data_IF_017070207222
#
_entry.id   IF_017070207222
#
_cell.length_a   1.000
_cell.length_b   1.000
_cell.length_c   1.000
_cell.angle_alpha   90.00
_cell.angle_beta   90.00
_cell.angle_gamma   90.00
#
_symmetry.space_group_name_H-M   'P 1'
#
loop_
_entity.id
_entity.type
_entity.pdbx_description
1 polymer ?
#
# COMPACT_ATOMS: atom_id res chain seq x y z
N UNK A 1 19.85 -4.61 -32.57
CA UNK A 1 18.53 -5.54 -32.78
C UNK A 1 18.22 -5.98 -31.25
N UNK A 2 18.41 -7.03 -31.07
CA UNK A 2 17.82 -7.86 -30.18
C UNK A 2 17.51 -7.00 -28.76
N UNK A 3 18.84 -5.87 -28.77
CA UNK A 3 18.83 -5.13 -26.96
C UNK A 3 17.56 -3.76 -27.68
N UNK A 4 17.30 -3.53 -28.56
CA UNK A 4 16.62 -2.60 -29.22
C UNK A 4 15.09 -3.12 -29.11
N UNK A 5 15.03 -4.58 -29.52
CA UNK A 5 13.47 -4.62 -29.06
C UNK A 5 13.30 -4.92 -27.96
N UNK A 6 14.30 -5.18 -26.89
CA UNK A 6 13.64 -5.29 -25.39
C UNK A 6 13.63 -3.97 -24.82
N UNK A 7 14.52 -2.92 -25.65
CA UNK A 7 14.44 -1.56 -24.98
C UNK A 7 12.91 -1.34 -24.96
N UNK A 8 12.46 -1.28 -26.03
CA UNK A 8 10.71 -0.31 -26.71
C UNK A 8 10.44 -1.47 -26.30
N UNK A 9 10.47 -2.54 -25.72
CA UNK A 9 9.30 -3.75 -24.76
C UNK A 9 8.07 -2.61 -24.53
N UNK A 10 6.72 -2.56 -24.20
CA UNK A 10 5.75 -1.69 -23.43
C UNK A 10 6.46 -1.92 -22.01
N UNK A 11 6.00 -3.21 -21.35
CA UNK A 11 6.48 -2.85 -19.89
C UNK A 11 7.62 -2.59 -19.66
N UNK A 12 8.80 -2.60 -20.59
CA UNK A 12 9.89 -2.00 -19.93
C UNK A 12 9.50 -0.32 -20.08
N UNK A 13 9.17 0.53 -21.29
CA UNK A 13 9.06 1.72 -20.97
C UNK A 13 7.67 1.99 -19.61
N UNK A 14 7.10 1.08 -19.49
CA UNK A 14 6.38 0.82 -18.28
C UNK A 14 6.53 1.11 -16.91
N UNK A 15 7.39 0.02 -16.69
CA UNK A 15 8.73 0.35 -16.03
C UNK A 15 9.68 1.28 -15.53
N UNK A 16 9.87 1.55 -16.71
CA UNK A 16 10.64 2.95 -16.48
C UNK A 16 9.95 4.11 -16.08
N UNK A 17 8.59 4.85 -16.58
CA UNK A 17 7.75 5.43 -15.96
C UNK A 17 7.18 5.38 -14.80
N UNK A 18 7.35 4.23 -14.32
CA UNK A 18 6.88 3.99 -13.00
C UNK A 18 8.18 4.57 -11.79
N UNK A 19 9.23 3.98 -11.90
CA UNK A 19 10.72 4.10 -11.54
C UNK A 19 11.03 5.59 -11.33
N UNK A 20 10.88 6.09 -12.39
CA UNK A 20 10.67 8.17 -12.82
C UNK A 20 10.12 8.70 -11.83
N UNK A 21 8.98 7.95 -11.41
CA UNK A 21 8.30 8.80 -10.16
C UNK A 21 9.07 8.69 -9.12
N UNK A 22 9.21 9.99 -8.04
CA UNK A 22 9.16 9.56 -6.54
C UNK A 22 8.41 8.79 -5.74
N UNK A 23 7.49 9.01 -6.00
CA UNK A 23 5.87 7.94 -5.62
C UNK A 23 6.22 6.40 -5.85
N UNK A 24 6.67 5.88 -6.92
CA UNK A 24 6.83 4.75 -7.32
C UNK A 24 7.95 4.15 -6.69
N UNK A 25 9.22 4.77 -6.58
CA UNK A 25 10.43 4.40 -5.93
C UNK A 25 10.11 4.95 -3.85
N UNK A 26 9.39 5.64 -3.60
CA UNK A 26 9.31 5.33 -1.66
C UNK A 26 8.08 4.23 -2.01
N UNK A 27 7.11 3.89 -2.76
CA UNK A 27 6.72 2.46 -2.36
C UNK A 27 7.19 1.67 -2.79
N UNK A 28 8.22 1.19 -3.13
CA UNK A 28 8.85 0.14 -3.57
C UNK A 28 10.22 0.18 -2.44
N UNK A 29 10.18 0.99 -1.92
CA UNK A 29 11.31 1.08 -0.45
C UNK A 29 10.76 0.49 0.30
N UNK A 30 9.56 1.23 0.43
CA UNK A 30 8.38 0.90 2.10
C UNK A 30 8.27 -0.73 1.57
N UNK A 31 7.64 -1.09 0.78
CA UNK A 31 7.66 -2.46 0.39
C UNK A 31 8.08 -3.66 0.94
N UNK A 32 9.81 -2.84 0.10
CA UNK A 32 10.72 -4.64 0.77
C UNK A 32 11.39 -4.19 2.08
N UNK A 33 11.33 -2.92 3.15
CA UNK A 33 10.92 -2.60 3.92
C UNK A 33 10.40 -3.58 5.36
N UNK A 34 8.90 -3.49 5.34
CA UNK A 34 7.89 -4.20 5.60
C UNK A 34 7.97 -5.55 5.49
N UNK A 35 8.23 -5.86 4.39
CA UNK A 35 8.36 -7.20 3.82
C UNK A 35 9.66 -7.80 4.51
N UNK A 36 11.03 -7.41 4.91
CA UNK A 36 12.02 -7.78 5.39
C UNK A 36 11.61 -7.53 7.58
N UNK A 37 10.91 -6.72 7.72
CA UNK A 37 10.03 -6.86 9.19
C UNK A 37 9.20 -7.85 9.36
N UNK A 38 8.78 -8.24 8.62
CA UNK A 38 8.01 -9.90 8.68
C UNK A 38 8.30 -10.90 8.27
N UNK A 39 9.47 -11.02 7.34
CA UNK A 39 10.22 -12.31 7.34
C UNK A 39 11.02 -12.30 8.11
N UNK A 40 12.10 -11.52 8.79
CA UNK A 40 12.70 -11.39 10.09
C UNK A 40 12.15 -12.27 11.46
N UNK A 41 10.58 -11.86 11.71
CA UNK A 41 9.74 -12.11 12.60
C UNK A 41 9.20 -13.65 12.10
N UNK A 42 9.00 -13.85 10.84
CA UNK A 42 8.72 -14.87 10.83
C UNK A 42 9.94 -16.56 10.61
N UNK A 43 10.79 -15.50 10.69
CA UNK A 43 11.85 -16.81 10.68
C UNK A 43 12.44 -16.78 12.32
N UNK A 44 12.34 -15.92 13.12
CA UNK A 44 12.60 -16.42 14.33
C UNK A 44 11.74 -17.16 15.15
N UNK A 45 10.11 -17.21 14.79
CA UNK A 45 9.24 -18.25 14.50
C UNK A 45 9.57 -19.38 14.00
N UNK A 46 9.98 -19.72 13.25
CA UNK A 46 9.81 -21.38 12.45
C UNK A 46 11.01 -21.77 13.08
N UNK A 47 11.91 -21.50 13.97
CA UNK A 47 13.33 -21.48 14.70
C UNK A 47 14.66 -21.02 13.36
N UNK A 48 14.54 -20.43 13.01
CA UNK A 48 15.77 -19.65 12.17
C UNK A 48 16.64 -19.38 12.96
N UNK A 49 17.91 -19.42 12.29
CA UNK A 49 19.38 -19.29 12.87
C UNK A 49 19.37 -16.93 12.90
N UNK A 50 20.19 -16.89 13.82
CA UNK A 50 20.20 -15.41 13.58
C UNK A 50 21.06 -15.16 12.45
N UNK A 51 22.04 -16.02 12.00
CA UNK A 51 22.18 -15.77 10.63
C UNK A 51 21.54 -15.67 9.44
N UNK A 52 20.19 -16.81 9.82
CA UNK A 52 19.08 -15.73 8.32
C UNK A 52 18.65 -15.03 8.52
N UNK A 53 18.46 -14.34 10.02
CA UNK A 53 17.74 -13.01 10.30
C UNK A 53 18.85 -11.79 9.82
N UNK A 54 19.77 -11.71 10.00
CA UNK A 54 20.72 -10.53 9.86
C UNK A 54 20.70 -10.37 8.77
N UNK A 55 20.81 -10.51 7.42
CA UNK A 55 20.33 -9.76 6.44
C UNK A 55 18.95 -9.27 6.17
N UNK A 56 17.56 -9.70 6.53
CA UNK A 56 16.45 -8.70 6.87
C UNK A 56 16.65 -7.78 8.04
N UNK A 57 17.19 -8.13 9.25
CA UNK A 57 17.47 -6.89 10.21
C UNK A 57 18.24 -5.92 9.25
N UNK A 58 19.29 -6.00 8.73
CA UNK A 58 20.01 -5.08 8.12
C UNK A 58 19.11 -4.16 6.89
N UNK A 59 18.72 -5.08 6.20
CA UNK A 59 17.44 -4.15 5.58
C UNK A 59 16.57 -3.61 5.78
N UNK A 60 15.54 -3.71 6.94
CA UNK A 60 15.05 -3.21 7.84
C UNK A 60 15.86 -1.72 8.36
N UNK A 61 17.27 -2.17 9.33
CA UNK A 61 17.40 -1.05 9.99
C UNK A 61 18.22 -0.15 8.77
N UNK A 62 18.45 -0.03 7.82
CA UNK A 62 19.05 0.73 6.90
C UNK A 62 17.58 1.65 6.17
N UNK A 63 16.57 0.91 6.05
CA UNK A 63 15.71 1.54 5.11
C UNK A 63 14.99 2.36 5.86
N UNK A 64 14.70 1.67 6.93
CA UNK A 64 14.43 2.50 8.23
C UNK A 64 15.11 3.72 8.84
N UNK A 65 16.08 3.75 8.70
CA UNK A 65 16.77 5.04 9.30
C UNK A 65 17.04 5.72 8.01
N UNK A 66 16.74 5.81 7.08
CA UNK A 66 16.65 6.34 5.98
C UNK A 66 15.26 7.03 5.71
N UNK A 67 14.03 6.78 6.31
CA UNK A 67 12.66 7.06 6.52
C UNK A 67 12.86 7.39 7.43
N UNK A 68 13.21 7.52 9.17
CA UNK A 68 13.47 8.10 9.85
C UNK A 68 13.76 9.81 9.74
N UNK A 69 15.35 9.63 8.65
CA UNK A 69 16.10 11.04 8.26
C UNK A 69 14.70 11.68 7.45
N UNK A 70 14.29 10.87 6.32
CA UNK A 70 13.41 12.01 5.66
C UNK A 70 12.06 12.42 6.95
N UNK A 71 11.47 12.04 7.89
CA UNK A 71 11.24 12.36 8.57
C UNK A 71 11.06 12.90 10.35
N UNK A 72 12.41 13.26 10.01
CA UNK A 72 13.15 14.35 10.86
C UNK A 72 12.45 15.44 10.92
N UNK A 73 11.63 15.53 12.53
CA UNK A 73 10.97 17.14 12.58
C UNK A 73 9.59 16.68 12.26
N UNK A 74 8.99 15.27 12.31
CA UNK A 74 7.55 15.20 12.35
C UNK A 74 7.66 15.01 13.97
N UNK A 75 6.29 15.83 14.48
CA UNK A 75 6.21 15.96 15.55
C UNK A 75 4.87 15.03 15.77
N UNK A 76 5.01 14.43 17.47
CA UNK A 76 3.78 13.72 17.47
C UNK A 76 2.33 13.89 16.83
N UNK A 77 2.04 15.31 17.13
CA UNK A 77 0.70 15.74 16.51
C UNK A 77 0.45 15.28 14.98
N UNK A 78 1.80 15.33 14.20
CA UNK A 78 1.36 14.90 12.49
C UNK A 78 0.98 13.15 12.62
N UNK A 79 1.41 12.44 13.62
CA UNK A 79 0.54 10.86 13.90
C UNK A 79 -1.00 11.12 14.36
N UNK A 80 -1.54 12.41 15.01
CA UNK A 80 -2.44 12.40 15.36
C UNK A 80 -3.68 13.23 14.35
N UNK A 81 -2.61 13.71 13.24
CA UNK A 81 -3.39 14.55 11.96
C UNK A 81 -3.45 13.07 10.96
N UNK A 82 -2.24 12.33 10.97
CA UNK A 82 -2.64 10.90 10.14
C UNK A 82 -3.63 10.15 10.40
N UNK A 83 -3.81 10.11 11.56
CA UNK A 83 -4.70 9.04 12.32
C UNK A 83 -6.26 9.50 11.79
N UNK A 84 -6.24 11.05 11.75
CA UNK A 84 -7.36 11.86 11.81
C UNK A 84 -7.79 11.45 10.34
N UNK A 85 -6.97 12.28 9.62
CA UNK A 85 -7.16 11.69 8.62
C UNK A 85 -7.45 10.20 7.48
N UNK A 86 -6.87 9.45 8.50
CA UNK A 86 -7.44 8.21 8.13
C UNK A 86 -8.44 7.68 8.56
N UNK A 87 -9.63 8.74 9.81
CA UNK A 87 -10.96 8.55 10.02
C UNK A 87 -11.49 9.10 9.24
N UNK A 88 -11.01 10.36 8.65
CA UNK A 88 -11.98 10.83 7.57
C UNK A 88 -12.34 10.02 6.48
N UNK A 89 -11.07 9.51 6.14
CA UNK A 89 -10.91 8.46 4.70
C UNK A 89 -11.60 7.71 4.68
N UNK A 90 -11.55 6.70 6.15
CA UNK A 90 -12.72 5.64 6.06
C UNK A 90 -14.19 5.68 5.85
N UNK A 91 -14.66 7.37 6.39
CA UNK A 91 -15.73 7.86 6.70
C UNK A 91 -16.49 8.08 5.09
N UNK A 92 -15.65 8.47 3.99
CA UNK A 92 -15.64 9.32 3.09
C UNK A 92 -15.84 7.94 1.77
N UNK A 93 -14.75 6.45 2.37
CA UNK A 93 -15.19 5.50 1.32
C UNK A 93 -16.38 5.13 1.52
N UNK A 94 -16.67 4.39 3.30
CA UNK A 94 -17.90 4.06 3.43
C UNK A 94 -18.89 4.94 2.68
N UNK A 95 -19.28 5.66 2.49
CA UNK A 95 -20.15 6.39 1.71
C UNK A 95 -19.99 6.72 0.58
N UNK A 96 -18.72 6.53 -0.06
CA UNK A 96 -18.70 6.22 -1.40
C UNK A 96 -19.26 4.66 -2.00
N UNK A 97 -18.84 3.80 -1.02
CA UNK A 97 -19.81 2.64 -1.13
C UNK A 97 -20.92 2.40 -0.97
N UNK A 98 -21.56 3.42 -0.05
CA UNK A 98 -23.00 3.23 0.06
C UNK A 98 -23.95 4.13 -1.08
N UNK A 99 -23.13 5.19 -1.62
CA UNK A 99 -23.68 6.10 -3.16
C UNK A 99 -23.42 4.59 -4.40
N UNK A 100 -22.59 4.13 -4.57
CA UNK A 100 -22.45 3.04 -5.62
C UNK A 100 -23.31 1.73 -5.48
N UNK A 101 -23.28 1.49 -4.39
CA UNK A 101 -24.43 0.27 -3.86
C UNK A 101 -25.83 1.47 -4.45
N UNK A 102 -26.38 2.22 -4.22
CA UNK A 102 -27.26 3.00 -4.36
C UNK A 102 -27.21 2.90 -6.24
N UNK A 103 -26.35 3.46 -7.11
CA UNK A 103 -26.34 3.33 -8.34
C UNK A 103 -26.35 2.13 -8.78
N UNK A 104 -25.79 1.27 -8.56
CA UNK A 104 -26.37 -0.34 -8.83
C UNK A 104 -27.74 -0.91 -8.58
N UNK A 105 -28.25 -0.40 -7.70
CA UNK A 105 -29.72 -0.73 -7.64
C UNK A 105 -30.67 0.09 -9.01
N UNK A 106 -30.11 1.08 -9.89
CA UNK A 106 -30.82 2.05 -10.42
C UNK A 106 -30.39 1.67 -12.16
N UNK A 107 -29.24 0.48 -12.28
CA UNK A 107 -28.57 0.43 -13.64
C UNK A 107 -29.60 -1.02 -14.22
N UNK A 108 -29.93 -1.01 -15.22
CA UNK A 108 -30.58 -2.18 -15.77
C UNK A 108 -29.69 -2.91 -16.46
N UNK A 109 -29.90 -4.23 -16.39
CA UNK A 109 -28.50 -4.80 -17.14
C UNK A 109 -28.61 -5.45 -18.43
N UNK A 110 -29.81 -5.18 -18.41
CA UNK A 110 -30.48 -5.37 -20.11
C UNK A 110 -29.87 -4.89 -21.28
N UNK A 111 -29.71 -3.48 -20.63
CA UNK A 111 -29.22 -2.49 -22.16
C UNK A 111 -27.55 -3.18 -22.24
N UNK A 112 -26.99 -2.55 -23.34
CA UNK A 112 -25.52 -2.82 -23.12
C UNK A 112 -25.11 -1.48 -22.77
N UNK A 113 -25.65 -0.10 -22.82
CA UNK A 113 -25.26 1.02 -21.73
C UNK A 113 -25.10 0.53 -20.17
N UNK A 114 -25.93 -0.03 -20.08
CA UNK A 114 -25.82 -0.69 -18.42
C UNK A 114 -24.99 -1.49 -17.92
N UNK A 115 -24.96 -2.75 -18.72
CA UNK A 115 -23.80 -3.71 -18.55
C UNK A 115 -22.32 -3.05 -18.40
N UNK A 116 -22.00 -1.83 -19.44
CA UNK A 116 -20.49 -0.70 -19.25
C UNK A 116 -20.17 -0.37 -18.14
N UNK A 117 -21.71 0.49 -17.27
CA UNK A 117 -21.90 1.54 -16.22
C UNK A 117 -21.91 -0.21 -15.25
N UNK A 118 -22.71 -0.79 -14.94
CA UNK A 118 -22.17 -2.07 -13.99
C UNK A 118 -20.67 -2.17 -13.86
N UNK A 119 -19.48 -2.61 -15.26
CA UNK A 119 -18.06 -3.00 -14.87
C UNK A 119 -17.63 -1.29 -14.15
N UNK A 120 -17.88 -0.51 -14.77
CA UNK A 120 -17.85 0.68 -14.10
C UNK A 120 -17.55 1.08 -12.90
N UNK A 121 -18.97 1.00 -12.24
CA UNK A 121 -19.79 0.48 -10.41
C UNK A 121 -18.72 -0.70 -9.82
N UNK A 122 -18.30 -1.75 -10.30
CA UNK A 122 -17.67 -2.76 -9.72
C UNK A 122 -16.16 -2.61 -9.96
N UNK A 123 -15.68 -1.52 -10.74
CA UNK A 123 -14.08 -1.13 -10.47
C UNK A 123 -14.01 0.11 -9.50
N UNK A 124 -15.25 0.86 -9.61
CA UNK A 124 -15.12 2.52 -8.85
C UNK A 124 -15.38 1.61 -7.10
N UNK A 125 -16.08 0.52 -6.90
CA UNK A 125 -16.44 -0.43 -5.65
C UNK A 125 -15.10 -1.27 -5.18
N UNK A 126 -14.13 -2.11 -6.32
CA UNK A 126 -12.67 -2.48 -5.99
C UNK A 126 -12.13 -1.54 -5.86
N UNK A 127 -11.89 -0.28 -6.26
CA UNK A 127 -10.76 0.31 -5.92
C UNK A 127 -11.06 1.27 -4.34
N UNK A 128 -12.48 1.56 -4.14
CA UNK A 128 -12.76 2.00 -2.80
C UNK A 128 -12.45 0.89 -1.28
N UNK A 129 -13.27 -0.65 -1.94
CA UNK A 129 -12.62 -1.70 -1.19
C UNK A 129 -10.80 -1.53 -1.18
N UNK A 130 -10.08 -1.31 -1.70
CA UNK A 130 -8.81 -1.38 -1.64
C UNK A 130 -7.86 -0.40 -1.04
N UNK A 131 -8.84 0.76 -0.95
CA UNK A 131 -8.10 2.42 -0.15
C UNK A 131 -8.99 1.85 1.25
N UNK A 132 -9.68 1.15 1.62
CA UNK A 132 -10.25 0.84 2.72
C UNK A 132 -9.35 -0.29 3.63
N UNK A 133 -8.83 -1.17 2.78
CA UNK A 133 -8.26 -1.81 3.09
C UNK A 133 -6.90 -1.32 3.67
N UNK A 134 -6.21 -0.76 2.87
CA UNK A 134 -5.14 0.52 2.92
C UNK A 134 -4.99 1.19 4.36
N UNK A 135 -6.33 1.78 4.14
CA UNK A 135 -6.51 2.84 5.65
C UNK A 135 -6.46 1.67 6.72
N UNK A 136 -7.15 0.76 7.04
CA UNK A 136 -7.17 0.22 7.92
C UNK A 136 -5.74 -0.58 8.37
N UNK A 137 -4.97 -1.15 7.42
CA UNK A 137 -3.46 -1.42 7.59
C UNK A 137 -2.81 -0.41 7.76
N UNK A 138 -3.02 1.04 7.44
CA UNK A 138 -1.47 2.17 8.05
C UNK A 138 -2.13 2.61 8.73
N UNK A 139 -3.37 2.30 9.53
CA UNK A 139 -3.87 2.70 10.43
C UNK A 139 -2.65 1.97 12.07
N UNK A 140 -2.47 1.17 12.20
CA UNK A 140 -1.27 0.23 12.67
C UNK A 140 0.13 0.99 12.90
N UNK A 141 0.31 1.92 11.99
CA UNK A 141 1.33 2.68 12.14
C UNK A 141 1.37 4.07 13.30
N UNK A 142 0.54 4.40 12.90
CA UNK A 142 0.28 5.89 14.11
C UNK A 142 -0.05 5.35 15.26
N UNK A 143 -0.85 4.33 15.55
CA UNK A 143 -1.07 4.08 16.58
C UNK A 143 -0.16 3.61 17.44
N UNK A 144 0.57 2.27 16.57
CA UNK A 144 2.11 2.30 17.34
C UNK A 144 2.88 3.25 18.03
N UNK A 145 3.15 4.12 16.78
CA UNK A 145 3.76 5.66 17.09
C UNK A 145 3.26 6.28 18.68
N UNK A 146 1.92 6.32 18.50
CA UNK A 146 1.15 7.12 19.54
C UNK A 146 1.21 6.59 20.84
N UNK A 147 1.79 5.13 20.98
CA UNK A 147 1.66 4.20 21.80
C UNK A 147 0.15 4.05 22.57
N UNK A 148 -0.70 4.12 21.57
CA UNK A 148 -2.46 3.62 21.82
C UNK A 148 -2.59 2.05 21.72
N UNK A 149 -1.80 1.24 20.92
CA UNK A 149 -1.71 -0.18 21.16
C UNK A 149 -0.87 -0.44 20.94
N UNK A 150 -0.09 -1.51 21.51
CA UNK A 150 0.97 -2.70 21.42
C UNK A 150 0.88 -3.40 20.35
N UNK A 151 1.04 -2.96 19.22
CA UNK A 151 0.66 -4.18 18.02
C UNK A 151 2.16 -4.89 18.00
N UNK A 152 2.07 -6.03 18.12
CA UNK A 152 3.60 -7.20 17.56
C UNK A 152 4.06 -6.39 16.09
N UNK A 153 5.25 -6.37 16.36
CA UNK A 153 6.24 -6.48 15.20
C UNK A 153 6.21 -6.79 13.91
N UNK A 154 5.50 -8.24 13.96
CA UNK A 154 5.37 -9.06 12.75
C UNK A 154 3.88 -8.66 12.13
N UNK A 155 2.79 -8.47 12.80
CA UNK A 155 1.65 -7.70 12.35
C UNK A 155 1.78 -6.47 11.74
N UNK A 156 2.57 -5.59 12.53
CA UNK A 156 2.76 -3.94 11.51
C UNK A 156 3.43 -4.15 10.25
N UNK A 157 4.75 -5.50 10.53
CA UNK A 157 5.19 -5.54 9.10
C UNK A 157 3.97 -6.37 7.91
N UNK A 158 3.16 -7.61 8.45
CA UNK A 158 2.87 -7.96 7.63
C UNK A 158 1.52 -6.73 7.31
N UNK A 159 0.78 -5.80 7.95
CA UNK A 159 -0.23 -4.90 7.21
C UNK A 159 0.66 -4.15 6.41
N UNK A 160 1.92 -3.39 6.68
CA UNK A 160 2.56 -2.77 6.57
C UNK A 160 2.99 -3.08 4.88
N UNK A 161 3.57 -4.71 4.63
CA UNK A 161 3.45 -4.77 3.37
C UNK A 161 2.35 -5.08 2.57
N UNK A 162 1.20 -5.34 3.05
CA UNK A 162 -0.19 -5.94 2.04
C UNK A 162 -0.16 -4.00 1.87
N UNK A 163 -0.39 -3.08 2.36
CA UNK A 163 -1.05 -1.16 2.37
C UNK A 163 0.55 -0.98 1.63
N UNK A 164 1.45 -1.47 1.24
CA UNK A 164 2.73 -0.66 0.61
C UNK A 164 2.44 -1.53 -0.90
N UNK A 165 2.10 -2.71 -1.11
CA UNK A 165 1.58 -3.37 -2.07
C UNK A 165 0.78 -3.03 -2.88
N UNK A 166 -0.63 -2.40 -2.32
CA UNK A 166 -1.91 -1.60 -3.01
C UNK A 166 -1.38 -0.61 -3.04
N UNK A 167 -0.13 0.15 -2.19
CA UNK A 167 0.15 1.31 -3.00
C UNK A 167 1.11 1.17 -4.31
N UNK A 168 1.92 0.09 -4.21
CA UNK A 168 2.62 -0.04 -5.83
C UNK A 168 1.61 -0.62 -6.82
N UNK A 169 1.00 -1.27 -6.75
CA UNK A 169 -0.49 -1.42 -7.62
C UNK A 169 -1.35 -0.46 -7.95
N UNK A 170 -1.74 0.42 -7.17
CA UNK A 170 -2.28 1.90 -7.80
C UNK A 170 -1.41 2.56 -8.19
N UNK A 171 -0.09 2.68 -8.19
CA UNK A 171 0.65 3.29 -8.53
C UNK A 171 1.00 3.05 -10.14
N UNK A 172 1.20 1.71 -10.15
CA UNK A 172 1.35 1.22 -11.50
C UNK A 172 0.37 0.90 -12.28
N UNK A 173 -0.35 0.94 -12.10
CA UNK A 173 -1.92 1.23 -12.70
C UNK A 173 -1.88 2.74 -13.83
N UNK A 174 -1.21 3.80 -12.68
CA UNK A 174 -1.59 5.29 -12.96
C UNK A 174 -0.42 5.63 -14.16
N UNK A 175 0.55 5.22 -13.74
CA UNK A 175 1.61 4.84 -14.85
C UNK A 175 2.15 3.92 -16.72
N UNK A 176 0.61 3.28 -16.39
CA UNK A 176 0.47 2.51 -17.59
C UNK A 176 -0.09 3.56 -18.56
#
# INVERSE_FOLDING_TARGET
MVVDALIYHPSVAHYLRFVATTVGRDKLLRTLQYFARFYAWYLLRTNGTAAQTAPWDAIKKQFGLTRKLMRVGKNREAYRFWAMGIACSVVAQVYTLYRLQQREARVDKKDGEGVVEGKRIALERAASRLQLLSDVCDLSVPTSALGWVAVDDGLVGLAGTVSSLIGVYTQWKKTA
#
